data_IF_542039250345
#
_entry.id   IF_542039250345
#
_cell.length_a   1.000
_cell.length_b   1.000
_cell.length_c   1.000
_cell.angle_alpha   90.00
_cell.angle_beta   90.00
_cell.angle_gamma   90.00
#
_symmetry.space_group_name_H-M   'P 1'
#
loop_
_entity.id
_entity.type
_entity.pdbx_description
1 polymer ?
#
# COMPACT_ATOMS: atom_id res chain seq x y z
N UNK A 1 -21.16 20.55 -4.86
CA UNK A 1 -20.45 20.90 -5.26
C UNK A 1 -19.14 20.67 -4.45
N UNK A 2 -18.37 20.06 -3.92
CA UNK A 2 -17.12 19.83 -2.96
C UNK A 2 -16.45 20.51 -3.99
N UNK A 3 -15.19 21.29 -4.12
CA UNK A 3 -13.67 21.62 -4.81
C UNK A 3 -12.68 20.99 -4.28
N UNK A 4 -12.23 19.49 -4.79
CA UNK A 4 -11.60 19.18 -4.40
C UNK A 4 -10.46 20.00 -3.76
N UNK A 5 -10.04 19.45 -2.95
CA UNK A 5 -8.37 20.68 -2.11
C UNK A 5 -7.28 20.30 -2.82
N UNK A 6 -6.77 21.14 -3.01
CA UNK A 6 -5.38 21.12 -3.63
C UNK A 6 -4.68 19.92 -3.21
N UNK A 7 -4.97 19.51 -1.81
CA UNK A 7 -3.79 17.82 -1.22
C UNK A 7 -4.77 17.08 -1.75
N UNK A 8 -5.77 16.85 -2.12
CA UNK A 8 -6.87 15.60 -2.85
C UNK A 8 -6.16 15.43 -4.05
N UNK A 9 -5.77 16.18 -5.50
CA UNK A 9 -5.46 16.85 -6.70
C UNK A 9 -4.10 15.95 -6.22
N UNK A 10 -2.85 16.80 -6.01
CA UNK A 10 -1.91 15.78 -5.94
C UNK A 10 -1.56 14.50 -5.00
N UNK A 11 -2.81 14.06 -4.18
CA UNK A 11 -2.54 12.66 -3.88
C UNK A 11 -2.89 11.46 -5.09
N UNK A 12 -3.96 12.07 -5.80
CA UNK A 12 -4.57 11.74 -7.00
C UNK A 12 -3.59 11.30 -8.25
N UNK A 13 -2.18 12.23 -8.50
CA UNK A 13 -1.11 12.58 -9.61
C UNK A 13 -0.32 11.84 -8.98
N UNK A 14 -0.08 11.40 -7.88
CA UNK A 14 1.07 10.34 -7.11
C UNK A 14 0.41 9.03 -7.40
N UNK A 15 -0.79 8.86 -6.81
CA UNK A 15 -1.68 7.88 -7.01
C UNK A 15 -1.27 7.14 -8.58
N UNK A 16 -1.83 8.00 -9.35
CA UNK A 16 -1.89 7.70 -10.87
C UNK A 16 -0.41 7.54 -11.29
N UNK A 17 0.74 8.30 -10.51
CA UNK A 17 2.50 8.08 -10.94
C UNK A 17 2.71 6.55 -10.68
N UNK A 18 2.07 5.85 -9.15
CA UNK A 18 2.39 4.66 -8.47
C UNK A 18 1.83 4.19 -9.72
N UNK A 19 0.78 3.54 -10.04
CA UNK A 19 0.38 3.38 -11.07
C UNK A 19 1.19 3.02 -12.29
N UNK A 20 1.24 3.99 -12.90
CA UNK A 20 2.24 3.90 -14.45
C UNK A 20 3.06 3.43 -14.37
N UNK A 21 3.92 3.36 -12.75
CA UNK A 21 5.33 2.51 -12.06
C UNK A 21 5.58 0.80 -11.88
N UNK A 22 3.96 0.53 -12.49
CA UNK A 22 4.00 -0.83 -11.94
C UNK A 22 3.03 -1.14 -10.17
N UNK A 23 2.67 -0.27 -9.53
CA UNK A 23 2.09 -0.33 -8.43
C UNK A 23 0.70 -0.79 -8.29
N UNK A 24 -0.04 -1.75 -7.77
CA UNK A 24 -1.67 -1.78 -7.51
C UNK A 24 -2.36 -1.29 -6.63
N UNK A 25 -3.32 -0.47 -6.97
CA UNK A 25 -3.72 0.36 -5.96
C UNK A 25 -5.39 -0.53 -5.41
N UNK A 26 -5.62 -0.47 -4.50
CA UNK A 26 -6.46 -0.90 -3.18
C UNK A 26 -7.19 0.39 -2.67
N UNK A 27 -8.60 -0.18 -2.63
CA UNK A 27 -9.50 1.09 -1.69
C UNK A 27 -10.06 -0.08 -0.96
N UNK A 28 -10.72 0.37 0.73
CA UNK A 28 -11.27 -0.33 1.47
C UNK A 28 -12.73 1.48 2.33
N UNK A 29 -13.23 0.87 2.35
CA UNK A 29 -14.55 1.40 3.67
C UNK A 29 -15.48 2.36 2.63
N UNK A 30 -15.41 1.72 2.20
CA UNK A 30 -16.29 2.61 0.41
C UNK A 30 -18.01 2.05 1.20
N UNK A 31 -18.69 2.94 1.92
CA UNK A 31 -19.87 3.25 2.50
C UNK A 31 -20.86 3.75 1.29
N UNK A 32 -22.14 3.58 0.47
CA UNK A 32 -22.64 4.01 -0.19
C UNK A 32 -22.66 5.19 -0.70
N UNK A 33 -21.59 5.44 -1.95
CA UNK A 33 -21.73 7.26 -2.51
C UNK A 33 -20.41 7.80 -1.91
N UNK A 34 -19.61 7.47 -1.00
CA UNK A 34 -18.57 8.05 0.00
C UNK A 34 -17.35 7.29 -0.93
N UNK A 35 -16.30 8.89 -0.18
CA UNK A 35 -14.44 8.28 -1.13
C UNK A 35 -14.08 7.24 0.42
N UNK A 36 -13.50 6.37 -0.30
CA UNK A 36 -12.97 5.11 0.60
C UNK A 36 -12.13 6.03 1.81
N UNK A 37 -12.84 4.76 3.50
CA UNK A 37 -11.76 5.49 4.48
C UNK A 37 -10.23 5.01 4.26
N UNK A 38 -9.60 4.19 3.38
CA UNK A 38 -8.46 3.87 2.99
C UNK A 38 -8.13 4.00 1.82
N UNK A 39 -7.12 4.21 1.64
CA UNK A 39 -6.23 4.07 -0.02
C UNK A 39 -4.77 3.22 0.53
N UNK A 40 -4.88 2.36 -0.53
CA UNK A 40 -3.67 1.52 -0.61
C UNK A 40 -3.05 1.54 -2.09
N UNK A 41 -1.34 1.49 -1.87
CA UNK A 41 -0.55 0.77 -3.08
C UNK A 41 -0.25 0.00 -2.74
N UNK A 42 0.44 -0.87 -3.12
CA UNK A 42 1.60 -1.85 -2.94
C UNK A 42 1.96 -2.21 -4.71
N UNK A 43 3.65 -2.01 -4.48
CA UNK A 43 4.84 -2.94 -5.79
C UNK A 43 5.32 -4.26 -5.46
N UNK A 44 4.84 -4.81 -5.99
CA UNK A 44 5.59 -6.02 -5.65
C UNK A 44 7.43 -6.64 -6.44
N UNK A 45 7.96 -6.97 -5.55
CA UNK A 45 9.33 -7.31 -5.67
C UNK A 45 9.42 -8.77 -6.20
N UNK A 46 10.23 -8.94 -7.40
CA UNK A 46 10.89 -10.29 -7.61
C UNK A 46 11.26 -11.84 -6.95
N UNK A 47 11.67 -11.38 -5.38
CA UNK A 47 11.89 -12.29 -4.48
C UNK A 47 10.80 -12.23 -3.58
N UNK A 48 9.71 -11.41 -4.12
CA UNK A 48 8.71 -11.69 -2.56
C UNK A 48 8.36 -10.15 -2.02
N UNK A 49 9.48 -9.68 -1.56
CA UNK A 49 9.14 -8.26 -0.90
C UNK A 49 8.01 -7.26 -1.53
N UNK A 50 7.83 -6.62 -0.59
CA UNK A 50 6.89 -5.41 -1.35
C UNK A 50 6.78 -4.07 -0.44
N UNK A 51 6.79 -3.36 -1.27
CA UNK A 51 6.85 -1.61 -0.87
C UNK A 51 4.97 -1.43 -1.00
N UNK A 52 4.78 -0.90 0.25
CA UNK A 52 3.90 -0.50 0.72
C UNK A 52 3.11 1.09 1.28
N UNK A 53 2.29 1.70 0.00
CA UNK A 53 1.77 2.69 1.23
C UNK A 53 -0.07 2.77 1.71
N UNK A 54 -0.32 2.90 2.89
CA UNK A 54 -1.60 3.17 3.55
C UNK A 54 -2.16 4.82 3.59
N UNK A 55 -2.55 5.36 2.91
CA UNK A 55 -2.99 6.01 3.09
C UNK A 55 -5.08 6.57 3.73
N UNK A 56 -4.98 7.43 4.96
CA UNK A 56 -6.03 7.50 5.62
C UNK A 56 -6.22 8.58 5.26
N UNK A 57 -7.63 9.35 6.46
CA UNK A 57 -7.72 10.64 6.67
C UNK A 57 -7.06 10.95 7.44
N UNK A 58 -6.46 10.78 8.57
CA UNK A 58 -5.54 11.12 9.31
C UNK A 58 -3.91 11.46 9.04
N UNK A 59 -3.75 10.72 7.84
CA UNK A 59 -2.61 10.57 7.81
C UNK A 59 -2.06 9.15 6.76
N UNK A 60 -0.62 9.04 6.61
CA UNK A 60 -0.21 8.01 5.69
C UNK A 60 0.75 7.09 6.39
N UNK A 61 1.54 5.96 5.71
CA UNK A 61 2.88 5.44 6.13
C UNK A 61 2.86 4.60 5.04
N UNK A 62 3.92 4.66 4.53
CA UNK A 62 5.08 3.98 3.52
C UNK A 62 6.12 2.86 4.75
N UNK A 63 5.69 1.66 3.76
CA UNK A 63 6.61 0.76 4.25
C UNK A 63 7.42 -0.18 3.63
N UNK A 64 8.50 -0.93 3.87
CA UNK A 64 9.05 -1.83 2.75
C UNK A 64 8.94 -3.16 3.90
N UNK A 65 8.04 -4.44 3.18
CA UNK A 65 8.00 -5.26 3.69
C UNK A 65 8.77 -6.58 3.55
N UNK A 66 9.35 -7.53 3.94
CA UNK A 66 9.90 -9.28 3.21
C UNK A 66 8.89 -9.82 3.20
N UNK A 67 9.02 -10.77 2.17
CA UNK A 67 8.03 -11.98 1.91
C UNK A 67 7.41 -12.39 3.51
N UNK A 68 5.85 -11.81 2.89
CA UNK A 68 4.48 -12.43 4.23
C UNK A 68 3.51 -12.72 3.44
N UNK A 69 2.83 -13.05 4.53
CA UNK A 69 1.00 -13.50 4.31
C UNK A 69 0.43 -12.01 3.40
N UNK A 70 0.13 -11.40 4.41
CA UNK A 70 -0.55 -10.27 3.73
C UNK A 70 1.10 -8.79 4.24
N UNK A 71 0.80 -8.45 2.78
CA UNK A 71 1.16 -7.34 2.60
C UNK A 71 0.88 -5.83 3.50
N UNK A 72 -0.28 -6.12 3.63
CA UNK A 72 -1.31 -4.88 4.17
C UNK A 72 -1.66 -4.88 5.90
N UNK A 73 -0.94 -6.00 6.73
CA UNK A 73 -0.98 -6.76 7.77
C UNK A 73 0.64 -6.95 8.21
N UNK A 74 2.03 -6.42 7.72
CA UNK A 74 3.24 -6.85 7.77
C UNK A 74 3.51 -7.43 9.41
N UNK A 75 4.21 -8.62 9.71
CA UNK A 75 4.65 -9.19 10.54
C UNK A 75 6.15 -7.99 11.04
N UNK A 76 7.06 -7.50 9.83
CA UNK A 76 8.40 -6.95 9.68
C UNK A 76 8.24 -6.01 9.08
N UNK A 77 9.33 -4.87 8.60
CA UNK A 77 9.19 -3.85 8.42
C UNK A 77 11.12 -3.61 7.88
N UNK A 78 11.65 -3.11 6.24
CA UNK A 78 12.99 -2.67 6.36
C UNK A 78 13.40 -1.43 6.56
N UNK A 79 12.15 -0.41 5.84
CA UNK A 79 11.73 0.96 5.90
C UNK A 79 10.69 1.13 5.97
N UNK A 80 10.12 2.56 6.64
CA UNK A 80 9.27 3.28 6.59
C UNK A 80 9.38 4.39 7.10
N UNK A 81 8.01 5.14 6.31
CA UNK A 81 8.29 7.07 6.43
C UNK A 81 6.66 7.04 6.70
N UNK A 82 6.54 8.13 7.75
CA UNK A 82 4.98 8.27 8.05
C UNK A 82 4.70 10.13 8.03
N UNK A 83 3.45 10.28 8.04
CA UNK A 83 2.82 11.91 7.80
C UNK A 83 1.83 12.15 7.24
N UNK A 84 2.10 12.98 6.34
CA UNK A 84 1.06 13.81 5.57
C UNK A 84 1.20 12.80 3.87
N UNK A 85 -0.11 12.56 3.53
CA UNK A 85 -0.52 11.44 2.52
C UNK A 85 1.01 11.78 1.54
N UNK A 86 0.79 12.97 0.86
CA UNK A 86 1.75 13.36 0.00
C UNK A 86 2.99 12.82 0.28
N UNK A 87 3.87 12.84 1.41
CA UNK A 87 5.13 12.78 2.28
C UNK A 87 4.83 11.46 1.68
N UNK A 88 4.25 10.65 2.21
CA UNK A 88 4.48 9.09 2.14
C UNK A 88 4.31 8.31 0.80
N UNK A 89 3.61 9.15 0.03
CA UNK A 89 3.39 9.00 -1.24
C UNK A 89 5.03 9.04 -2.17
N UNK A 90 5.42 10.59 -2.12
CA UNK A 90 6.50 11.20 -2.48
C UNK A 90 8.07 9.71 -1.85
N UNK A 91 8.21 9.35 -0.83
CA UNK A 91 9.08 8.70 -0.12
C UNK A 91 9.23 7.23 -0.90
N UNK A 92 8.06 6.62 -0.91
CA UNK A 92 7.85 5.15 -1.50
C UNK A 92 8.09 5.40 -2.90
N UNK A 93 7.76 6.41 -3.69
CA UNK A 93 8.39 6.59 -5.27
C UNK A 93 9.58 6.70 -5.21
N UNK A 94 10.18 7.30 -4.09
CA UNK A 94 11.79 7.62 -4.28
C UNK A 94 12.44 6.27 -3.54
N UNK A 95 12.18 5.38 -3.14
CA UNK A 95 13.15 4.12 -2.69
C UNK A 95 13.17 3.20 -3.89
N UNK A 96 14.86 3.21 -3.91
CA UNK A 96 15.67 1.91 -4.46
C UNK A 96 15.18 0.74 -4.61
N UNK A 97 15.53 0.45 -6.09
CA UNK A 97 15.29 -1.11 -6.16
C UNK A 97 15.64 -1.70 -4.82
N UNK A 98 14.88 -2.89 -4.77
CA UNK A 98 14.86 -3.77 -3.48
C UNK A 98 16.41 -4.66 -3.97
N UNK A 99 17.18 -4.62 -3.61
CA UNK A 99 19.04 -5.34 -3.42
C UNK A 99 19.22 -4.48 -4.18
N UNK A 100 19.53 -3.66 -4.57
CA UNK A 100 20.17 -3.14 -5.75
C UNK A 100 21.49 -2.30 -5.36
N UNK A 101 20.97 -1.95 -3.80
CA UNK A 101 22.24 -1.92 -2.86
C UNK A 101 21.95 -1.74 -1.42
N UNK A 102 22.54 -3.09 -0.91
CA UNK A 102 22.60 -3.52 0.12
C UNK A 102 23.02 -3.22 1.28
N UNK A 103 22.42 -2.18 2.14
CA UNK A 103 21.80 -1.76 2.98
C UNK A 103 21.03 -2.44 3.19
N UNK A 104 21.25 -3.65 3.65
CA UNK A 104 20.42 -4.61 4.48
C UNK A 104 19.40 -3.93 5.63
N UNK A 105 18.50 -2.94 5.56
CA UNK A 105 18.14 -2.31 7.15
C UNK A 105 17.62 -3.32 7.97
N UNK A 106 18.00 -3.73 9.39
CA UNK A 106 17.58 -4.03 10.00
C UNK A 106 15.78 -4.64 9.93
N UNK A 107 15.62 -5.68 10.16
CA UNK A 107 14.32 -6.21 10.72
C UNK A 107 13.57 -5.32 11.72
N UNK A 108 12.53 -4.68 11.43
CA UNK A 108 12.29 -3.91 12.52
C UNK A 108 10.74 -4.40 13.07
N UNK A 109 9.83 -4.22 14.15
CA UNK A 109 8.39 -4.25 14.07
C UNK A 109 7.81 -3.18 13.29
N UNK A 110 6.67 -3.43 12.97
CA UNK A 110 5.84 -2.18 12.05
C UNK A 110 5.81 -1.14 13.05
N UNK A 111 5.52 0.24 13.04
CA UNK A 111 5.55 0.95 13.43
C UNK A 111 3.88 1.30 13.54
N UNK A 112 3.31 1.98 14.37
CA UNK A 112 1.79 2.42 14.57
C UNK A 112 1.43 2.89 12.93
N UNK A 113 0.19 1.78 12.61
CA UNK A 113 -0.61 2.56 10.97
C UNK A 113 0.22 1.89 9.58
N UNK A 114 1.07 0.76 10.29
CA UNK A 114 1.84 0.17 8.90
C UNK A 114 0.56 -1.28 8.63
N UNK A 115 -0.47 -1.34 9.74
CA UNK A 115 -1.34 -2.50 9.56
C UNK A 115 -2.62 -1.86 9.20
N UNK A 116 -3.14 -2.64 8.00
CA UNK A 116 -4.33 -2.61 7.82
C UNK A 116 -5.68 -2.41 9.11
N UNK A 117 -6.46 -1.50 9.62
CA UNK A 117 -7.49 -1.66 10.59
C UNK A 117 -8.03 -3.08 9.92
N UNK A 118 -8.33 -3.51 11.52
CA UNK A 118 -9.03 -4.99 11.53
C UNK A 118 -10.79 -4.81 10.97
N UNK A 119 -11.10 -3.70 10.62
CA UNK A 119 -12.20 -3.89 10.18
C UNK A 119 -12.41 -4.18 8.89
N UNK A 120 -11.63 -3.71 8.46
CA UNK A 120 -10.80 -4.04 6.76
C UNK A 120 -10.17 -5.08 6.12
N UNK A 121 -9.60 -5.76 7.80
CA UNK A 121 -8.70 -7.19 7.04
C UNK A 121 -10.29 -7.59 6.45
N UNK A 122 -11.19 -7.89 6.42
CA UNK A 122 -11.82 -8.88 6.00
C UNK A 122 -13.12 -8.44 5.05
N UNK A 123 -12.78 -7.25 4.81
CA UNK A 123 -13.51 -6.41 3.63
C UNK A 123 -13.08 -6.41 2.41
N UNK A 124 -13.99 -6.84 1.43
CA UNK A 124 -14.00 -6.88 0.11
C UNK A 124 -12.41 -6.24 0.05
N UNK A 125 -11.62 -6.53 -0.87
CA UNK A 125 -10.38 -5.99 -1.31
C UNK A 125 -10.39 -5.27 -2.61
N UNK A 126 -11.11 -4.54 -2.89
CA UNK A 126 -11.49 -4.17 -4.50
C UNK A 126 -10.41 -3.71 -4.75
N UNK A 127 -8.65 -4.19 -5.93
CA UNK A 127 -8.22 -3.85 -6.80
C UNK A 127 -8.77 -2.79 -7.51
N UNK A 128 -8.57 -1.30 -7.63
CA UNK A 128 -9.36 -0.46 -8.40
C UNK A 128 -8.36 -0.45 -9.57
N UNK A 129 -6.89 -0.93 -9.73
CA UNK A 129 -6.34 -0.69 -10.85
C UNK A 129 -5.10 -1.24 -10.42
N UNK A 130 -4.90 -2.52 -11.29
CA UNK A 130 -3.58 -3.38 -11.26
C UNK A 130 -3.12 -2.53 -12.59
N UNK A 131 -1.52 -2.65 -12.46
CA UNK A 131 -0.31 -2.34 -13.61
C UNK A 131 -0.54 -3.23 -14.81
N UNK A 132 -0.50 -2.41 -16.09
CA UNK A 132 -0.10 -3.25 -17.17
C UNK A 132 0.90 -4.02 -17.33
N UNK A 133 1.32 -4.67 -16.17
CA UNK A 133 2.28 -5.78 -16.17
C UNK A 133 1.87 -7.30 -16.25
N UNK A 134 2.04 -8.27 -16.99
CA UNK A 134 1.32 -9.16 -17.43
C UNK A 134 2.18 -10.48 -16.53
N UNK A 135 3.50 -9.97 -16.18
CA UNK A 135 4.38 -10.83 -15.07
C UNK A 135 4.25 -10.63 -13.69
N UNK A 136 3.51 -9.39 -13.10
CA UNK A 136 2.73 -9.29 -11.97
C UNK A 136 1.51 -9.99 -11.95
N UNK A 137 1.80 -11.60 -10.81
CA UNK A 137 1.06 -12.15 -10.31
C UNK A 137 0.40 -11.67 -9.36
N UNK A 138 -0.76 -10.67 -9.22
CA UNK A 138 -1.60 -10.59 -8.59
C UNK A 138 -1.87 -12.08 -7.75
N UNK A 139 -1.21 -11.95 -6.21
CA UNK A 139 -1.69 -13.30 -5.64
C UNK A 139 -2.68 -12.56 -5.12
N UNK A 140 -3.79 -13.25 -4.90
CA UNK A 140 -5.25 -12.75 -4.15
C UNK A 140 -5.33 -13.00 -2.80
N UNK A 141 -5.29 -12.08 -1.64
CA UNK A 141 -5.48 -12.06 -0.62
C UNK A 141 -6.05 -14.01 -0.06
N UNK A 142 -4.95 -15.03 0.34
CA UNK A 142 -5.16 -16.28 0.76
C UNK A 142 -6.05 -16.06 1.55
N UNK A 143 -7.52 -16.70 0.65
CA UNK A 143 -8.66 -16.91 1.44
C UNK A 143 -8.84 -18.28 2.36
N UNK A 144 -8.50 -17.88 3.55
CA UNK A 144 -8.37 -18.87 5.32
C UNK A 144 -9.50 -19.97 4.70
N UNK A 145 -8.56 -21.57 5.06
CA UNK A 145 -9.70 -22.63 4.88
C UNK A 145 -10.47 -22.77 5.86
N UNK A 146 -12.00 -22.70 4.91
CA UNK A 146 -13.23 -22.82 6.10
C UNK A 146 -12.78 -24.25 6.74
N UNK A 147 -12.65 -23.67 8.26
CA UNK A 147 -12.52 -25.17 8.96
C UNK A 147 -14.35 -25.78 9.02
N UNK A 148 -14.90 -26.61 8.56
CA UNK A 148 -15.91 -27.86 8.85
C UNK A 148 -16.44 -27.46 10.31
#
# INVERSE_FOLDING_TARGET
MDVPQVGDIEIRLLLDKMTRRGWTLYEWGHSSGSEPEVRGAAFFWDDGAADVVLVRRTGAVAYRTPPCRDVFVPELVTEWDSGVPVHALRAALTWDEYGKERVQRPLVTPPPGCALPPAFRHGLTESVRTPNNPNLVIRPAMRTPHRH
#
